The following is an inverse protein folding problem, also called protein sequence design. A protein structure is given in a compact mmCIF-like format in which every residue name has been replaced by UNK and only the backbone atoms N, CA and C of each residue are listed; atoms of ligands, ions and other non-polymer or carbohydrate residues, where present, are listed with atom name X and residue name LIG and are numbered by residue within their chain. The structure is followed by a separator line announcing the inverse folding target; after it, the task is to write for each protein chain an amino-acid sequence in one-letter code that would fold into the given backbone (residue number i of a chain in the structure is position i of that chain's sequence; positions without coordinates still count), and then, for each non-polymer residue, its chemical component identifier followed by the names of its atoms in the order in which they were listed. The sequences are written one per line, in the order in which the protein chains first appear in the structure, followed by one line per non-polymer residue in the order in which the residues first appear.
data_IF_043070161491
#
_entry.id   IF_043070161491
#
_cell.length_a   1.000
_cell.length_b   1.000
_cell.length_c   1.000
_cell.angle_alpha   90.00
_cell.angle_beta   90.00
_cell.angle_gamma   90.00
#
_symmetry.space_group_name_H-M   'P 1'
#
loop_
_entity.id
_entity.type
_entity.pdbx_description
1 polymer ?
#
# COMPACT_ATOMS: atom_id res chain seq x y z
N UNK A 1 -7.43 16.01 -15.30
CA UNK A 1 -7.37 16.78 -13.52
C UNK A 1 -6.84 16.16 -12.46
N UNK A 2 -7.51 14.89 -12.11
CA UNK A 2 -7.19 14.15 -10.48
C UNK A 2 -5.84 13.65 -10.69
N UNK A 3 -5.17 13.21 -11.76
CA UNK A 3 -3.58 12.34 -11.60
C UNK A 3 -2.85 13.58 -11.49
N UNK A 4 -3.08 14.76 -12.07
CA UNK A 4 -2.07 15.88 -12.39
C UNK A 4 -2.49 16.60 -10.34
N UNK A 5 -3.39 16.23 -9.60
CA UNK A 5 -3.12 16.80 -8.39
C UNK A 5 -2.92 15.85 -7.37
N UNK A 6 -3.06 14.47 -7.77
CA UNK A 6 -2.40 13.83 -6.66
C UNK A 6 -0.89 13.70 -6.79
N UNK A 7 -0.25 14.09 -8.24
CA UNK A 7 1.13 14.08 -8.06
C UNK A 7 2.02 14.77 -7.38
N UNK A 8 1.49 16.52 -7.56
CA UNK A 8 1.51 17.63 -7.03
C UNK A 8 1.22 17.40 -5.46
N UNK A 9 0.07 17.19 -5.07
CA UNK A 9 0.15 16.75 -3.77
C UNK A 9 1.52 15.97 -3.25
N UNK A 10 1.59 15.19 -3.87
CA UNK A 10 2.70 13.92 -3.14
C UNK A 10 4.50 14.55 -3.14
N UNK A 11 4.39 15.33 -4.56
CA UNK A 11 5.48 16.25 -4.35
C UNK A 11 5.61 17.42 -3.00
N UNK A 12 4.57 17.66 -2.97
CA UNK A 12 4.50 18.73 -1.62
C UNK A 12 4.82 17.87 -0.25
N UNK A 13 3.82 16.76 -0.11
CA UNK A 13 4.37 15.86 0.85
C UNK A 13 6.20 15.04 0.90
N UNK A 14 6.64 15.13 -0.60
CA UNK A 14 7.87 14.25 -0.24
C UNK A 14 8.76 15.50 0.16
N UNK A 15 8.68 17.01 -0.58
CA UNK A 15 9.56 17.74 0.05
C UNK A 15 9.32 17.99 1.49
N UNK A 16 7.99 18.32 2.11
CA UNK A 16 8.10 17.96 3.38
C UNK A 16 9.03 17.11 4.64
N UNK A 17 8.63 16.03 3.81
CA UNK A 17 9.42 14.54 4.44
C UNK A 17 10.59 14.36 4.21
N UNK A 18 11.23 15.47 3.40
CA UNK A 18 12.74 15.11 2.84
C UNK A 18 13.62 16.67 4.21
N UNK A 19 12.36 17.53 3.89
CA UNK A 19 12.81 18.72 5.23
C UNK A 19 13.00 18.29 6.68
N UNK A 20 12.09 17.45 6.84
CA UNK A 20 12.06 16.69 8.10
C UNK A 20 13.44 15.94 8.72
N UNK A 21 13.66 15.14 7.40
CA UNK A 21 15.02 14.28 7.52
C UNK A 21 15.72 15.36 7.38
N UNK A 22 16.18 16.41 6.89
CA UNK A 22 17.35 17.39 6.68
C UNK A 22 17.41 18.11 8.10
N UNK A 23 16.20 18.58 8.68
CA UNK A 23 16.25 20.07 9.61
C UNK A 23 15.93 19.38 10.56
N UNK A 24 15.42 18.23 11.06
CA UNK A 24 14.72 17.76 12.05
C UNK A 24 15.28 16.47 12.65
N UNK A 25 15.06 16.58 14.14
CA UNK A 25 15.76 15.63 15.14
C UNK A 25 15.01 14.02 14.35
N UNK A 26 16.02 13.38 13.77
CA UNK A 26 15.90 11.82 13.25
C UNK A 26 16.48 10.98 14.33
N UNK A 27 17.06 11.47 15.29
CA UNK A 27 18.10 10.40 15.85
C UNK A 27 16.56 9.84 17.22
N UNK A 28 15.24 10.43 17.41
CA UNK A 28 14.33 10.13 18.30
C UNK A 28 13.56 8.50 16.80
N UNK A 29 13.53 8.91 16.22
CA UNK A 29 12.99 7.98 14.58
C UNK A 29 13.70 6.89 14.37
N UNK A 30 14.50 6.28 14.75
CA UNK A 30 15.37 5.49 14.05
C UNK A 30 16.13 5.48 12.71
N UNK A 31 16.38 7.10 12.42
CA UNK A 31 16.96 7.98 10.84
C UNK A 31 15.66 7.96 10.24
N UNK A 32 14.43 7.18 10.45
CA UNK A 32 13.39 7.23 9.80
C UNK A 32 12.38 8.59 9.45
N UNK A 33 11.84 8.42 8.20
CA UNK A 33 10.80 9.70 8.37
C UNK A 33 9.31 9.57 8.38
N UNK A 34 8.86 10.48 9.28
CA UNK A 34 7.56 10.23 9.56
C UNK A 34 6.38 11.20 9.13
N UNK A 35 5.44 10.53 8.64
CA UNK A 35 4.37 11.72 8.30
C UNK A 35 3.36 11.98 9.12
N UNK A 36 2.77 13.15 9.07
CA UNK A 36 1.66 13.27 9.63
C UNK A 36 0.77 12.66 10.84
N UNK A 37 0.90 11.12 9.77
CA UNK A 37 0.05 9.57 10.38
C UNK A 37 0.91 9.10 11.59
N UNK A 38 2.02 9.56 11.72
CA UNK A 38 3.25 8.63 13.03
C UNK A 38 3.41 7.39 12.15
N UNK A 39 3.48 7.09 11.05
CA UNK A 39 3.40 6.18 10.64
C UNK A 39 4.69 6.18 9.50
N UNK A 40 5.58 5.72 9.51
CA UNK A 40 6.28 6.29 7.82
C UNK A 40 6.51 5.11 7.01
N UNK A 41 5.43 3.78 7.26
CA UNK A 41 4.77 3.04 6.27
C UNK A 41 3.84 3.47 5.58
N UNK A 42 3.08 4.06 6.37
CA UNK A 42 1.53 5.22 6.02
C UNK A 42 1.92 6.23 4.60
N UNK A 43 3.16 7.21 5.54
CA UNK A 43 3.60 7.70 4.23
C UNK A 43 3.86 7.28 3.27
N UNK A 44 4.68 5.84 3.26
CA UNK A 44 5.00 5.68 2.00
C UNK A 44 4.28 4.81 0.96
N UNK A 45 3.09 4.27 1.67
CA UNK A 45 2.54 3.60 0.93
C UNK A 45 1.14 4.83 0.47
N UNK A 46 0.75 5.86 0.91
CA UNK A 46 0.44 7.33 0.22
C UNK A 46 1.09 7.47 -0.88
N UNK A 47 2.34 7.40 -0.67
CA UNK A 47 3.50 8.05 -2.19
C UNK A 47 3.14 6.99 -3.42
N UNK A 48 2.82 5.89 -2.75
CA UNK A 48 3.20 5.01 -4.12
C UNK A 48 2.06 5.60 -5.25
N UNK A 49 0.79 6.22 -5.23
CA UNK A 49 -0.15 6.75 -6.21
C UNK A 49 0.58 8.17 -6.45
N UNK A 50 0.86 9.04 -6.53
CA UNK A 50 1.51 9.90 -6.82
C UNK A 50 3.31 9.49 -7.34
N UNK A 51 3.58 8.74 -6.70
CA UNK A 51 4.59 8.29 -8.11
C UNK A 51 3.97 7.78 -9.27
N UNK A 52 3.32 6.94 -9.08
CA UNK A 52 2.59 6.19 -10.87
C UNK A 52 1.96 7.47 -11.47
N UNK A 53 1.03 8.62 -10.66
CA UNK A 53 0.76 9.62 -11.78
C UNK A 53 1.51 10.23 -11.94
N UNK A 54 2.66 10.51 -11.45
CA UNK A 54 3.89 11.42 -12.42
C UNK A 54 4.36 10.76 -13.69
N UNK A 55 4.06 9.49 -14.23
CA UNK A 55 3.69 9.03 -15.95
C UNK A 55 3.16 9.82 -16.70
N UNK A 56 2.01 10.12 -16.16
CA UNK A 56 1.19 11.39 -16.76
C UNK A 56 1.78 12.42 -16.97
N UNK A 57 2.55 12.96 -16.90
CA UNK A 57 3.50 14.02 -17.17
C UNK A 57 3.62 14.13 -18.76
N UNK A 58 4.03 15.24 -19.41
CA UNK A 58 4.36 15.06 -21.03
C UNK A 58 5.83 15.54 -20.68
N UNK A 59 6.14 16.16 -20.01
CA UNK A 59 7.34 16.65 -19.45
C UNK A 59 8.19 15.66 -19.10
N UNK A 60 9.33 15.20 -20.02
CA UNK A 60 10.28 14.02 -19.25
C UNK A 60 11.32 14.68 -18.12
N UNK A 61 11.91 15.84 -18.42
CA UNK A 61 12.26 16.54 -17.11
C UNK A 61 11.51 17.09 -15.74
N UNK A 62 10.14 16.94 -16.07
CA UNK A 62 9.25 16.95 -14.92
C UNK A 62 9.12 15.83 -14.57
N UNK A 63 8.72 14.98 -15.14
CA UNK A 63 8.61 13.44 -14.61
C UNK A 63 9.35 12.82 -13.36
N UNK A 64 10.85 12.82 -14.23
CA UNK A 64 11.85 12.29 -13.82
C UNK A 64 12.54 13.05 -11.94
N UNK A 65 11.78 14.66 -12.35
CA UNK A 65 12.11 15.37 -10.89
C UNK A 65 11.03 14.91 -10.48
N UNK A 66 9.62 14.98 -10.54
CA UNK A 66 9.05 14.44 -9.52
C UNK A 66 8.84 13.20 -8.94
N UNK A 67 9.46 11.93 -9.94
CA UNK A 67 9.73 10.47 -9.41
C UNK A 67 10.82 10.58 -8.46
N UNK A 68 11.74 11.35 -8.86
CA UNK A 68 12.99 11.56 -7.70
C UNK A 68 12.96 12.01 -6.87
N UNK A 69 12.26 13.24 -6.37
CA UNK A 69 11.53 13.28 -5.33
C UNK A 69 10.82 12.39 -4.37
N UNK A 70 9.78 12.32 -4.88
CA UNK A 70 8.85 11.20 -4.26
C UNK A 70 9.58 9.44 -4.33
N UNK A 71 10.54 9.20 -5.01
CA UNK A 71 11.30 8.05 -4.75
C UNK A 71 12.29 8.31 -3.67
N UNK A 72 13.30 9.26 -3.14
CA UNK A 72 13.56 10.15 -2.10
C UNK A 72 12.77 10.14 -0.99
N UNK A 73 11.55 10.31 -1.00
CA UNK A 73 11.03 10.24 0.16
C UNK A 73 10.55 8.98 0.50
N UNK A 74 10.27 8.23 -0.76
CA UNK A 74 10.03 6.66 -0.17
C UNK A 74 11.08 5.86 0.61
N UNK A 75 12.00 6.30 -0.20
CA UNK A 75 13.72 5.51 0.28
C UNK A 75 13.53 6.01 2.06
N UNK A 76 13.63 7.18 2.03
CA UNK A 76 13.80 7.63 3.78
C UNK A 76 12.70 7.30 4.38
N UNK A 77 11.54 6.45 4.54
CA UNK A 77 11.00 6.26 5.26
C UNK A 77 10.74 4.64 5.87
N UNK A 78 11.94 3.97 4.88
CA UNK A 78 12.77 2.97 4.66
C UNK A 78 11.30 1.50 5.12
N UNK A 79 10.36 1.71 4.48
CA UNK A 79 9.32 1.24 3.67
C UNK A 79 9.41 0.13 3.21
N UNK A 80 10.19 -1.37 3.60
CA UNK A 80 10.56 -2.35 2.54
C UNK A 80 9.20 -2.66 1.59
N UNK A 81 8.18 -2.85 2.63
CA UNK A 81 6.61 -3.30 1.90
C UNK A 81 6.39 -2.47 0.34
N UNK A 82 6.52 -1.00 0.84
CA UNK A 82 6.10 -0.49 -0.33
C UNK A 82 7.50 -0.52 -1.30
N UNK A 83 8.80 -0.20 -1.11
CA UNK A 83 9.82 -0.55 -2.22
C UNK A 83 9.67 -2.00 -2.83
N UNK A 84 9.41 -3.01 -2.04
CA UNK A 84 8.77 -4.38 -2.64
C UNK A 84 7.70 -4.22 -4.01
N UNK A 85 6.48 -3.84 -3.07
CA UNK A 85 5.30 -3.39 -4.20
C UNK A 85 6.19 -2.17 -5.54
N UNK A 86 6.67 -1.14 -5.24
CA UNK A 86 6.64 -0.32 -6.21
C UNK A 86 8.09 -1.14 -7.32
N UNK A 87 9.21 -2.06 -6.63
CA UNK A 87 10.13 -2.63 -7.53
C UNK A 87 9.26 -3.43 -8.23
N UNK A 88 8.54 -4.37 -7.95
CA UNK A 88 7.50 -5.62 -8.50
C UNK A 88 6.83 -4.87 -9.56
N UNK A 89 6.33 -3.86 -9.35
CA UNK A 89 4.94 -3.20 -10.49
C UNK A 89 6.03 -2.80 -11.58
N UNK A 90 7.10 -2.01 -11.40
CA UNK A 90 8.42 -1.89 -12.49
C UNK A 90 9.17 -2.82 -13.10
N UNK A 91 9.17 -3.72 -12.45
CA UNK A 91 9.95 -5.34 -12.57
C UNK A 91 8.90 -5.86 -14.23
N UNK A 92 7.27 -5.61 -13.63
CA UNK A 92 6.42 -6.74 -14.47
C UNK A 92 6.42 -5.71 -15.24
N UNK A 93 6.42 -4.43 -15.45
CA UNK A 93 6.16 -3.41 -16.87
C UNK A 93 7.48 -3.83 -17.22
N UNK A 94 8.45 -3.74 -17.33
CA UNK A 94 9.87 -4.40 -17.96
C UNK A 94 9.55 -5.04 -18.72
N UNK A 95 9.56 -6.01 -17.86
CA UNK A 95 9.05 -7.47 -18.49
C UNK A 95 8.27 -7.87 -19.25
N UNK A 96 7.06 -7.04 -19.86
CA UNK A 96 5.49 -7.27 -20.10
C UNK A 96 5.93 -6.35 -21.31
N UNK A 97 6.21 -4.96 -20.56
CA UNK A 97 5.82 -3.88 -21.38
C UNK A 97 6.94 -3.49 -22.49
N UNK A 98 7.88 -3.33 -21.92
CA UNK A 98 9.36 -2.80 -21.86
C UNK A 98 9.70 -2.85 -23.17
N UNK A 99 9.79 -2.50 -24.34
CA UNK A 99 11.37 -2.74 -25.07
C UNK A 99 12.68 -3.20 -24.93
N UNK A 100 12.70 -3.93 -23.89
CA UNK A 100 14.10 -4.44 -23.07
C UNK A 100 14.65 -5.46 -23.86
N UNK A 101 15.85 -5.65 -24.45
CA UNK A 101 16.61 -6.75 -24.81
C UNK A 101 16.56 -8.01 -23.62
N UNK A 102 16.15 -9.00 -24.19
CA UNK A 102 16.56 -10.45 -23.00
C UNK A 102 16.91 -10.21 -22.25
N UNK A 103 18.52 -10.03 -22.85
CA UNK A 103 19.76 -10.24 -21.63
C UNK A 103 19.42 -9.15 -20.36
N UNK A 104 19.12 -8.06 -20.26
CA UNK A 104 18.46 -7.42 -19.79
C UNK A 104 17.35 -7.28 -18.46
N UNK A 105 16.64 -8.27 -19.08
CA UNK A 105 15.45 -8.86 -18.55
C UNK A 105 15.92 -10.19 -17.39
N UNK A 106 17.25 -10.62 -17.92
CA UNK A 106 17.74 -11.43 -17.12
C UNK A 106 18.22 -10.96 -15.55
N UNK A 107 18.91 -9.86 -16.35
CA UNK A 107 19.92 -9.03 -15.03
C UNK A 107 18.44 -8.30 -13.75
N UNK A 108 17.84 -7.60 -14.59
CA UNK A 108 16.65 -7.21 -13.78
C UNK A 108 16.06 -8.17 -13.07
N UNK A 109 15.80 -9.70 -13.31
CA UNK A 109 15.62 -10.72 -12.38
C UNK A 109 15.99 -10.65 -11.35
N UNK A 110 17.18 -10.78 -11.66
CA UNK A 110 18.55 -11.10 -10.95
C UNK A 110 18.55 -10.16 -9.81
N UNK A 111 18.71 -8.77 -10.30
CA UNK A 111 18.48 -7.80 -9.21
C UNK A 111 17.68 -7.66 -8.18
N UNK A 112 16.20 -7.85 -8.80
CA UNK A 112 15.24 -8.42 -7.77
C UNK A 112 15.57 -9.54 -6.77
N UNK A 113 15.85 -10.59 -7.26
CA UNK A 113 16.16 -11.24 -6.58
C UNK A 113 17.34 -11.29 -5.47
N UNK A 114 18.14 -10.48 -5.97
CA UNK A 114 19.45 -9.77 -4.97
C UNK A 114 18.58 -8.55 -3.88
N UNK A 115 17.67 -7.73 -4.61
CA UNK A 115 17.04 -6.97 -3.87
C UNK A 115 15.80 -7.48 -2.47
N UNK A 116 15.27 -8.50 -3.04
CA UNK A 116 14.46 -9.66 -2.40
C UNK A 116 15.33 -10.14 -1.63
N UNK A 117 16.52 -10.82 -1.48
CA UNK A 117 17.03 -11.60 -0.71
C UNK A 117 17.46 -10.46 0.54
N UNK A 118 18.30 -8.94 0.08
CA UNK A 118 18.68 -8.47 1.10
C UNK A 118 17.36 -7.59 1.81
N UNK A 119 16.22 -7.25 1.72
CA UNK A 119 15.27 -7.15 2.35
C UNK A 119 14.93 -8.29 3.10
N UNK A 120 14.77 -9.80 2.36
CA UNK A 120 14.86 -10.95 3.78
C UNK A 120 16.21 -10.84 4.93
N UNK A 121 17.41 -10.90 4.41
CA UNK A 121 18.26 -10.65 5.11
C UNK A 121 18.34 -9.89 6.29
N UNK A 122 18.33 -8.30 6.04
CA UNK A 122 18.37 -7.70 6.85
C UNK A 122 16.90 -7.14 7.87
N UNK A 123 15.98 -7.95 7.65
CA UNK A 123 14.22 -8.27 7.97
C UNK A 123 15.18 -8.47 9.73
N UNK A 124 14.37 -7.24 10.25
CA UNK A 124 14.66 -7.79 11.94
C UNK A 124 13.62 -8.66 12.22
N UNK A 125 14.78 -10.39 12.91
CA UNK A 125 14.46 -11.59 12.92
C UNK A 125 12.79 -11.33 13.89
N UNK A 126 12.75 -10.56 15.01
CA UNK A 126 11.43 -10.24 15.41
C UNK A 126 10.50 -9.97 14.95
N UNK A 127 10.70 -9.53 14.48
CA UNK A 127 8.91 -8.92 12.91
C UNK A 127 8.84 -9.85 11.92
N UNK A 128 9.83 -10.75 12.06
CA UNK A 128 9.43 -12.01 11.12
C UNK A 128 8.75 -13.10 11.62
N UNK A 129 9.36 -13.37 12.54
CA UNK A 129 8.78 -14.17 13.72
C UNK A 129 7.17 -13.80 14.00
N UNK A 130 7.29 -12.88 14.59
CA UNK A 130 6.04 -12.10 15.21
C UNK A 130 4.72 -12.19 14.26
N UNK A 131 5.04 -11.84 12.74
CA UNK A 131 4.15 -12.28 11.69
C UNK A 131 4.23 -13.99 11.63
N UNK A 132 5.14 -15.00 11.41
CA UNK A 132 4.97 -16.48 11.48
C UNK A 132 4.27 -16.38 12.32
N UNK A 133 4.12 -16.30 13.50
CA UNK A 133 3.10 -16.44 14.56
C UNK A 133 1.70 -16.14 14.26
N UNK A 134 1.60 -15.27 14.18
CA UNK A 134 0.07 -13.92 14.09
C UNK A 134 -0.47 -15.25 12.50
N UNK A 135 0.16 -15.42 11.74
CA UNK A 135 -0.69 -16.04 10.30
C UNK A 135 -0.86 -17.54 10.69
N UNK A 136 0.11 -17.98 11.44
CA UNK A 136 0.52 -19.31 11.57
C UNK A 136 -1.02 -19.12 12.81
N UNK A 137 -1.43 -18.90 13.76
CA UNK A 137 -3.04 -18.62 14.26
C UNK A 137 -4.01 -18.26 13.15
N UNK A 138 -3.90 -18.35 12.30
CA UNK A 138 -5.47 -17.55 11.17
C UNK A 138 -6.56 -18.83 11.41
N UNK A 139 -5.53 -20.31 11.40
CA UNK A 139 -6.24 -21.37 11.80
C UNK A 139 -7.17 -21.76 12.77
N UNK A 140 -6.73 -21.67 14.30
CA UNK A 140 -6.97 -21.53 15.12
C UNK A 140 -8.45 -20.08 15.82
N UNK A 141 -8.28 -19.36 15.04
CA UNK A 141 -9.40 -17.84 15.22
C UNK A 141 -10.46 -18.70 14.54
N UNK A 142 -10.85 -18.96 13.46
CA UNK A 142 -11.52 -19.59 12.38
C UNK A 142 -12.01 -21.25 12.62
N UNK A 143 -13.60 -20.77 12.92
CA UNK A 143 -14.58 -21.74 13.05
C UNK A 143 -15.08 -22.47 11.93
N UNK A 144 -15.54 -23.81 11.99
CA UNK A 144 -16.48 -23.97 10.51
C UNK A 144 -17.26 -23.07 9.87
N UNK A 145 -18.36 -22.42 11.20
CA UNK A 145 -19.23 -21.34 10.71
C UNK A 145 -18.38 -19.82 9.73
N UNK A 146 -17.05 -19.25 10.69
CA UNK A 146 -16.41 -18.43 10.85
C UNK A 146 -15.77 -18.49 9.31
N UNK A 147 -15.51 -19.61 8.68
CA UNK A 147 -14.93 -19.82 7.36
C UNK A 147 -15.87 -18.75 5.87
N UNK A 148 -17.23 -19.39 6.50
CA UNK A 148 -17.67 -18.81 5.11
C UNK A 148 -17.77 -17.12 5.29
N UNK A 149 -18.19 -16.36 5.90
CA UNK A 149 -18.55 -15.18 6.28
C UNK A 149 -17.36 -14.58 7.15
N UNK A 150 -16.58 -15.33 7.67
CA UNK A 150 -15.81 -14.48 9.04
C UNK A 150 -15.96 -13.87 10.16
N UNK A 151 -15.56 -13.34 10.78
CA UNK A 151 -15.75 -13.31 12.31
C UNK A 151 -16.39 -11.53 12.02
N UNK A 152 -16.30 -11.09 11.29
CA UNK A 152 -16.89 -9.66 11.46
C UNK A 152 -15.72 -8.64 11.14
N UNK A 153 -15.74 -7.22 10.37
CA UNK A 153 -14.85 -6.11 10.07
C UNK A 153 -14.34 -6.07 11.61
N UNK A 154 -13.05 -5.59 11.66
CA UNK A 154 -11.87 -5.23 13.02
C UNK A 154 -12.09 -6.14 13.84
N UNK A 155 -12.86 -7.21 13.71
CA UNK A 155 -12.63 -8.54 14.84
C UNK A 155 -11.44 -9.29 14.99
N UNK A 156 -10.58 -9.07 14.58
CA UNK A 156 -8.90 -9.90 14.55
C UNK A 156 -8.79 -9.69 15.58
N UNK A 157 -8.31 -8.49 16.55
CA UNK A 157 -7.50 -8.46 17.45
C UNK A 157 -8.76 -8.92 18.66
N UNK A 158 -9.81 -9.14 18.74
CA UNK A 158 -10.94 -9.77 19.98
C UNK A 158 -10.54 -11.16 19.85
N UNK A 159 -10.50 -11.87 18.61
CA UNK A 159 -10.37 -13.17 18.21
C UNK A 159 -9.18 -14.46 18.51
N UNK A 160 -7.86 -13.00 18.07
CA UNK A 160 -7.10 -13.34 18.26
C UNK A 160 -6.32 -13.46 19.78
N UNK A 161 -6.49 -12.52 20.67
CA UNK A 161 -6.53 -12.77 21.65
C UNK A 161 -6.61 -13.87 23.03
N UNK A 162 -7.74 -14.86 21.89
CA UNK A 162 -8.18 -16.18 22.71
C UNK A 162 -7.28 -16.83 22.50
N UNK A 163 -6.71 -16.84 21.13
CA UNK A 163 -5.61 -18.15 20.54
C UNK A 163 -4.48 -17.78 20.89
N UNK A 164 -3.81 -16.55 21.58
CA UNK A 164 -2.69 -16.11 21.45
C UNK A 164 -1.92 -17.00 21.86
N UNK A 165 -0.55 -17.74 21.22
CA UNK A 165 0.43 -18.36 21.57
C UNK A 165 1.67 -17.82 22.85
N UNK A 166 1.89 -18.69 23.76
CA UNK A 166 2.87 -17.37 24.95
C UNK A 166 4.13 -16.81 24.01
N UNK A 167 4.45 -17.71 22.97
CA UNK A 167 5.22 -17.57 22.28
C UNK A 167 5.80 -16.20 21.60
N UNK A 168 4.52 -15.65 21.31
CA UNK A 168 4.64 -14.22 20.86
C UNK A 168 5.07 -13.04 22.15
N UNK A 169 5.14 -13.62 23.26
CA UNK A 169 5.33 -12.34 24.38
C UNK A 169 6.78 -12.46 23.98
N UNK A 170 7.47 -13.11 23.50
CA UNK A 170 9.43 -13.30 23.44
C UNK A 170 9.15 -12.01 22.55
N UNK A 171 8.54 -12.17 21.72
CA UNK A 171 8.77 -10.94 19.91
C UNK A 171 8.02 -9.75 20.26
N UNK A 172 6.54 -9.99 21.30
CA UNK A 172 5.86 -8.62 21.26
C UNK A 172 6.05 -8.07 23.05
N UNK A 173 6.01 -6.61 23.26
CA UNK A 173 5.54 -6.05 24.18
C UNK A 173 4.43 -6.88 25.18
N UNK A 174 4.34 -7.17 25.97
CA UNK A 174 3.00 -8.18 27.15
C UNK A 174 2.23 -7.09 26.97
N UNK A 175 2.06 -5.70 26.68
CA UNK A 175 1.03 -4.69 26.62
C UNK A 175 0.84 -4.09 25.36
N UNK A 176 1.36 -4.76 24.02
CA UNK A 176 1.01 -4.86 22.87
C UNK A 176 0.73 -6.01 22.55
N UNK A 177 -0.96 -5.71 21.93
CA UNK A 177 -1.56 -6.78 21.54
C UNK A 177 -1.56 -7.05 19.81
N UNK A 178 -1.36 -7.50 18.89
CA UNK A 178 -1.31 -7.03 17.96
C UNK A 178 -3.12 -6.65 16.84
N UNK A 179 -2.90 -5.32 17.04
CA UNK A 179 -4.27 -5.28 16.43
C UNK A 179 -4.46 -5.79 14.69
N UNK A 180 -3.95 -5.89 13.96
CA UNK A 180 -3.67 -6.42 12.65
C UNK A 180 -2.84 -7.53 12.45
N UNK A 181 -2.91 -8.46 11.15
CA UNK A 181 -2.69 -9.57 10.96
C UNK A 181 -0.95 -9.04 9.83
N UNK A 182 -1.26 -7.56 9.59
CA UNK A 182 -0.12 -7.25 8.61
C UNK A 182 -0.17 -8.43 7.16
N UNK A 183 -1.25 -8.52 6.72
CA UNK A 183 -1.65 -9.23 5.30
C UNK A 183 -3.42 -9.25 5.13
N UNK A 184 -3.16 -8.30 4.14
CA UNK A 184 -4.60 -8.35 3.52
C UNK A 184 -5.27 -9.71 3.10
N UNK A 185 -5.00 -10.12 2.71
CA UNK A 185 -5.34 -11.64 2.30
C UNK A 185 -5.87 -12.43 3.72
N UNK A 186 -5.01 -12.87 4.29
CA UNK A 186 -4.97 -13.52 5.59
C UNK A 186 -6.38 -12.57 6.56
N UNK A 187 -6.04 -11.24 6.26
CA UNK A 187 -7.24 -10.06 7.17
C UNK A 187 -8.80 -10.97 6.41
N UNK A 188 -8.80 -10.27 5.09
CA UNK A 188 -10.01 -10.22 4.34
C UNK A 188 -10.17 -12.37 4.82
N UNK A 189 -9.59 -13.32 5.30
CA UNK A 189 -10.00 -14.20 5.14
C UNK A 189 -10.91 -14.38 6.98
N UNK A 190 -10.07 -13.97 7.86
CA UNK A 190 -10.48 -13.85 9.01
C UNK A 190 -12.00 -12.95 9.28
N UNK A 191 -11.85 -11.82 8.66
CA UNK A 191 -12.95 -10.61 9.12
C UNK A 191 -14.29 -11.07 7.92
N UNK A 192 -13.66 -11.45 6.79
CA UNK A 192 -14.97 -11.60 5.82
C UNK A 192 -15.06 -12.87 5.26
N UNK A 193 -14.44 -14.31 5.76
CA UNK A 193 -14.34 -15.85 5.33
C UNK A 193 -13.85 -15.93 4.04
N UNK A 194 -14.19 -16.91 2.97
CA UNK A 194 -13.85 -17.57 2.09
C UNK A 194 -14.27 -16.45 0.98
N UNK A 195 -15.70 -16.11 1.43
CA UNK A 195 -15.91 -14.65 0.26
C UNK A 195 -15.35 -13.79 -0.25
N UNK A 196 -14.92 -12.91 1.00
CA UNK A 196 -14.07 -11.86 1.22
C UNK A 196 -12.46 -12.06 0.30
N UNK A 197 -12.17 -13.30 0.67
CA UNK A 197 -10.57 -13.83 0.31
C UNK A 197 -10.65 -13.94 -1.28
N UNK A 198 -11.84 -14.48 -1.48
CA UNK A 198 -12.45 -14.50 -3.07
C UNK A 198 -12.44 -13.51 -4.22
N UNK A 199 -13.15 -12.59 -3.51
CA UNK A 199 -13.37 -11.23 -3.70
C UNK A 199 -11.74 -10.22 -4.02
N UNK A 200 -11.41 -10.34 -3.05
CA UNK A 200 -9.86 -9.64 -3.09
C UNK A 200 -9.42 -10.49 -4.09
N UNK A 201 -8.82 -12.00 -4.32
CA UNK A 201 -8.60 -12.53 -5.31
C UNK A 201 -9.13 -12.41 -6.52
N UNK A 202 -10.26 -11.95 -6.83
CA UNK A 202 -10.51 -11.83 -7.96
C UNK A 202 -10.49 -10.20 -8.48
N UNK A 203 -10.66 -9.73 -7.51
CA UNK A 203 -9.72 -8.08 -7.79
C UNK A 203 -8.71 -8.02 -8.17
N UNK A 204 -7.62 -8.97 -8.03
CA UNK A 204 -5.80 -9.05 -8.27
C UNK A 204 -5.92 -9.76 -9.77
N UNK A 205 -6.76 -10.52 -9.28
CA UNK A 205 -7.05 -11.16 -11.26
C UNK A 205 -7.56 -10.76 -11.98
N UNK A 206 -8.74 -9.74 -12.22
CA UNK A 206 -9.00 -8.54 -12.73
C UNK A 206 -7.91 -7.60 -13.07
N UNK A 207 -7.02 -6.91 -11.85
CA UNK A 207 -6.30 -6.14 -12.14
C UNK A 207 -4.52 -6.79 -13.35
N UNK A 208 -4.45 -7.84 -13.13
CA UNK A 208 -3.55 -8.22 -13.35
C UNK A 208 -3.85 -8.51 -15.06
N UNK A 209 -5.00 -9.25 -15.65
CA UNK A 209 -6.00 -9.68 -17.18
C UNK A 209 -6.07 -8.44 -17.94
N UNK A 210 -6.77 -7.22 -16.76
CA UNK A 210 -6.50 -5.80 -16.95
C UNK A 210 -5.91 -5.31 -17.97
N UNK A 211 -4.30 -5.34 -17.15
CA UNK A 211 -3.42 -4.81 -17.58
C UNK A 211 -2.74 -5.24 -19.07
N UNK A 212 -3.19 -6.32 -19.52
CA UNK A 212 -2.30 -6.75 -20.56
C UNK A 212 -3.32 -6.18 -21.93
N UNK A 213 -4.76 -6.13 -21.63
CA UNK A 213 -6.24 -6.24 -22.26
C UNK A 213 -6.11 -4.56 -22.56
N UNK A 214 -5.57 -3.47 -21.28
CA UNK A 214 -6.00 -2.30 -21.55
C UNK A 214 -4.51 -1.28 -22.45
N UNK A 215 -5.29 0.07 -22.87
CA UNK A 215 -4.25 0.81 -23.40
C UNK A 215 -2.73 1.19 -22.54
N UNK A 216 -1.49 0.92 -23.29
CA UNK A 216 -0.53 1.88 -22.53
C UNK A 216 -0.62 2.62 -21.33
N UNK A 217 -1.51 3.95 -21.51
CA UNK A 217 -1.38 5.29 -20.82
C UNK A 217 -2.47 4.70 -19.57
N UNK A 218 -3.33 3.39 -19.22
CA UNK A 218 -3.81 2.95 -18.42
C UNK A 218 -3.35 2.22 -17.12
N UNK A 219 -1.64 0.98 -18.02
CA UNK A 219 -0.86 0.35 -17.12
C UNK A 219 -0.68 1.26 -15.98
N UNK A 220 0.28 2.37 -15.75
CA UNK A 220 0.42 2.84 -14.98
C UNK A 220 -0.22 3.49 -13.71
N UNK A 221 -1.39 3.49 -13.84
CA UNK A 221 -2.82 3.33 -13.03
C UNK A 221 -2.82 2.19 -12.52
N UNK A 222 -2.94 1.36 -12.88
CA UNK A 222 -3.16 -0.15 -12.52
C UNK A 222 -1.70 -0.88 -12.29
N UNK A 223 -0.76 -0.68 -12.25
CA UNK A 223 0.37 -1.00 -11.27
C UNK A 223 0.61 -0.20 -10.42
N UNK A 224 0.26 0.91 -10.01
CA UNK A 224 0.22 1.96 -9.00
C UNK A 224 -0.82 0.87 -7.71
N UNK A 225 -1.75 0.50 -8.02
CA UNK A 225 -2.58 -0.29 -7.82
C UNK A 225 -2.22 -1.65 -7.27
N UNK A 226 -1.32 -1.98 -8.19
CA UNK A 226 -0.57 -3.35 -7.83
C UNK A 226 0.09 -3.35 -6.86
N UNK A 227 1.18 -2.12 -6.79
CA UNK A 227 2.25 -1.82 -6.05
C UNK A 227 1.97 -1.53 -4.54
N UNK A 228 0.63 -0.85 -4.55
CA UNK A 228 0.13 -0.80 -3.17
C UNK A 228 -0.77 -2.10 -2.68
N UNK A 229 -1.78 -2.43 -3.44
CA UNK A 229 -2.18 -4.13 -3.11
C UNK A 229 -0.78 -5.47 -2.35
N UNK A 230 0.45 -4.95 -3.55
CA UNK A 230 1.81 -5.92 -2.77
C UNK A 230 1.83 -5.14 -1.72
N UNK A 231 2.31 -4.03 -1.31
CA UNK A 231 3.17 -3.74 0.03
C UNK A 231 1.77 -3.63 0.94
N UNK A 232 0.49 -3.57 0.74
CA UNK A 232 -0.39 -4.06 2.12
C UNK A 232 -0.28 -5.83 2.87
N UNK A 233 0.32 -6.58 1.53
CA UNK A 233 0.56 -7.99 1.60
C UNK A 233 1.65 -7.70 3.23
N UNK A 234 2.39 -7.03 3.40
CA UNK A 234 2.91 -7.05 4.23
C UNK A 234 3.25 -5.76 5.09
N UNK A 235 2.33 -5.28 5.21
CA UNK A 235 2.34 -3.50 5.95
C UNK A 235 0.62 -3.22 6.48
N UNK A 236 0.41 -2.29 6.73
CA UNK A 236 -0.84 -2.25 7.47
C UNK A 236 -1.85 -0.89 6.62
N UNK A 237 -3.00 -1.29 6.06
CA UNK A 237 -3.87 -0.41 5.44
C UNK A 237 -4.49 0.44 6.66
N UNK A 238 -4.66 2.02 6.02
CA UNK A 238 -5.60 2.45 7.16
C UNK A 238 -6.69 2.72 5.78
N UNK A 239 -7.77 3.91 6.76
CA UNK A 239 -9.28 4.56 5.70
C UNK A 239 -8.39 5.13 4.55
N UNK A 240 -7.42 6.13 4.62
CA UNK A 240 -6.44 7.05 3.85
C UNK A 240 -5.92 6.31 2.86
N UNK A 241 -5.81 5.37 2.94
CA UNK A 241 -5.03 4.17 2.22
C UNK A 241 -5.57 3.92 0.95
N UNK A 242 -7.05 3.01 1.49
CA UNK A 242 -8.74 2.85 0.90
C UNK A 242 -9.16 3.27 -0.27
N UNK A 243 -8.68 5.07 0.00
CA UNK A 243 -9.77 6.10 -0.07
C UNK A 243 -8.98 6.64 -1.40
N UNK A 244 -7.61 6.67 -1.77
CA UNK A 244 -6.50 6.32 -2.42
C UNK A 244 -6.67 5.52 -3.80
N UNK A 245 -6.93 4.11 -3.12
CA UNK A 245 -7.02 3.20 -4.06
C UNK A 245 -8.24 2.71 -4.62
N UNK A 246 -9.52 3.28 -3.57
CA UNK A 246 -10.51 3.26 -4.47
C UNK A 246 -11.37 4.72 -5.74
N UNK A 247 -9.90 5.86 -5.32
CA UNK A 247 -10.00 6.42 -6.48
C UNK A 247 -9.22 6.28 -7.61
N UNK A 248 -8.06 5.51 -7.11
CA UNK A 248 -7.39 4.90 -8.39
C UNK A 248 -7.93 3.86 -9.56
N UNK A 249 -8.77 3.38 -8.20
CA UNK A 249 -9.61 1.84 -9.59
C UNK A 249 -10.87 2.50 -10.09
N UNK A 250 -11.49 3.75 -9.63
CA UNK A 250 -12.00 4.79 -10.22
C UNK A 250 -12.02 5.11 -11.52
N UNK A 251 -10.73 6.09 -11.65
CA UNK A 251 -9.71 6.57 -12.76
C UNK A 251 -9.71 5.06 -13.74
N UNK A 252 -9.34 3.96 -12.86
CA UNK A 252 -8.65 2.76 -13.47
C UNK A 252 -9.65 2.34 -14.62
N UNK A 253 -10.88 2.32 -14.00
CA UNK A 253 -12.18 1.32 -14.52
C UNK A 253 -12.93 2.40 -15.41
N UNK A 254 -12.83 3.87 -15.09
CA UNK A 254 -13.87 4.54 -16.08
C UNK A 254 -13.01 5.13 -17.04
N UNK A 255 -11.55 5.83 -17.00
CA UNK A 255 -10.66 6.75 -18.26
C UNK A 255 -10.48 5.37 -19.22
N UNK A 256 -10.57 4.48 -19.24
CA UNK A 256 -10.14 2.98 -20.17
C UNK A 256 -11.54 2.69 -21.05
N UNK A 257 -12.61 3.24 -21.27
CA UNK A 257 -14.01 2.83 -21.81
C UNK A 257 -13.83 3.79 -22.72
N UNK A 258 -13.87 4.82 -23.30
CA UNK A 258 -13.71 5.56 -24.52
C UNK A 258 -14.75 6.00 -24.32
N UNK A 259 -15.93 5.82 -24.06
CA UNK A 259 -17.31 6.20 -23.80
C UNK A 259 -17.37 7.30 -22.38
N UNK A 260 -17.54 8.15 -22.53
CA UNK A 260 -17.20 9.06 -21.41
C UNK A 260 -18.68 9.00 -20.66
N UNK A 261 -18.75 7.73 -20.06
CA UNK A 261 -19.75 8.09 -18.28
C UNK A 261 -19.48 9.62 -18.05
N UNK A 262 -20.60 10.28 -19.07
CA UNK A 262 -20.30 11.80 -18.20
C UNK A 262 -20.74 11.61 -16.35
N UNK A 263 -19.84 11.03 -15.94
CA UNK A 263 -19.71 11.79 -14.49
C UNK A 263 -20.05 12.46 -13.94
N UNK A 264 -21.00 12.96 -13.72
CA UNK A 264 -21.57 14.37 -12.91
C UNK A 264 -20.40 15.15 -12.64
N UNK A 265 -19.69 16.02 -12.91
CA UNK A 265 -18.48 16.41 -12.09
C UNK A 265 -19.27 17.07 -10.72
N UNK A 266 -20.60 17.40 -10.30
CA UNK A 266 -20.92 17.16 -8.87
C UNK A 266 -20.65 15.91 -8.22
N UNK A 267 -20.68 14.71 -9.12
CA UNK A 267 -20.46 13.87 -8.19
C UNK A 267 -19.13 13.27 -8.22
N UNK A 268 -18.23 13.27 -8.74
CA UNK A 268 -16.88 13.51 -8.78
C UNK A 268 -16.20 14.37 -7.71
N UNK A 269 -16.68 15.33 -7.59
CA UNK A 269 -16.75 16.75 -6.09
C UNK A 269 -17.27 15.90 -5.25
N UNK A 270 -18.44 15.45 -5.04
CA UNK A 270 -18.55 14.66 -3.75
C UNK A 270 -17.96 13.81 -3.19
N UNK A 271 -17.65 12.78 -4.68
CA UNK A 271 -16.41 11.50 -4.08
C UNK A 271 -15.61 11.98 -3.26
N UNK A 272 -14.66 13.38 -4.09
CA UNK A 272 -13.67 14.15 -3.83
C UNK A 272 -13.78 14.02 -2.49
N UNK A 273 -14.92 15.09 -2.17
CA UNK A 273 -15.48 15.80 -0.96
C UNK A 273 -15.51 14.81 0.47
N UNK A 274 -15.81 13.90 0.14
CA UNK A 274 -16.52 12.67 0.77
C UNK A 274 -14.97 11.93 1.14
N UNK A 275 -14.38 12.29 0.21
CA UNK A 275 -12.52 11.33 0.36
C UNK A 275 -11.95 12.09 1.44
N UNK A 276 -11.59 13.46 1.14
CA UNK A 276 -10.94 14.67 1.95
C UNK A 276 -11.77 14.93 3.12
N UNK A 277 -13.24 14.56 3.58
CA UNK A 277 -13.99 14.76 4.58
C UNK A 277 -13.83 13.52 5.40
N UNK A 278 -13.19 12.07 5.38
CA UNK A 278 -13.27 11.17 5.74
C UNK A 278 -11.99 11.08 6.23
N UNK A 279 -10.75 11.59 5.52
CA UNK A 279 -9.56 11.70 5.57
C UNK A 279 -9.37 12.35 6.60
N UNK A 280 -10.07 13.87 6.75
CA UNK A 280 -10.04 15.00 8.08
C UNK A 280 -10.67 14.32 9.04
N UNK A 281 -12.00 13.52 9.21
CA UNK A 281 -12.36 13.07 10.42
C UNK A 281 -11.60 11.83 11.35
N UNK A 282 -11.03 11.13 10.09
CA UNK A 282 -9.71 10.22 10.63
C UNK A 282 -8.28 10.74 11.38
N UNK A 283 -8.01 11.67 10.99
CA UNK A 283 -7.01 12.65 11.05
C UNK A 283 -7.34 12.92 12.70
N UNK A 284 -8.71 13.89 12.72
CA UNK A 284 -9.19 14.45 13.83
C UNK A 284 -9.46 13.22 14.71
N UNK A 285 -9.85 12.01 14.71
CA UNK A 285 -10.22 10.53 15.63
C UNK A 285 -9.19 10.18 16.24
N UNK A 286 -7.41 10.06 15.36
CA UNK A 286 -6.37 9.91 15.82
C UNK A 286 -5.72 10.69 16.25
N UNK A 287 -5.86 11.63 16.01
CA UNK A 287 -5.38 13.24 17.54
C UNK A 287 -6.56 13.24 18.88
N UNK A 288 -7.26 13.07 18.62
CA UNK A 288 -8.00 12.50 19.75
C UNK A 288 -7.62 11.29 20.94
N UNK A 289 -7.45 10.11 20.33
CA UNK A 289 -7.06 9.23 20.90
C UNK A 289 -5.66 8.77 21.68
N UNK A 290 -4.69 10.00 20.34
CA UNK A 290 -3.59 9.92 21.01
C UNK A 290 -3.05 10.88 22.41
N UNK A 291 -4.61 11.65 22.59
CA UNK A 291 -4.15 12.51 23.96
C UNK A 291 -4.95 11.89 25.13
N UNK A 292 -5.77 10.91 25.33
CA UNK A 292 -6.41 10.38 26.63
C UNK A 292 -5.84 9.17 26.53
#
# INVERSE_FOLDING_TARGET
MFLSFVKWVGVVVSLVAIGQWIFGDVSESLGRVYGSMGNPNFLAQMLIFPLFAAFYDRNLWRKVAIMAVIGVAIYLTGSRAVMLGVGLAFYLWFMFFGKVKWFYKGLLTLGLVILGGFLVFGMDTRSFYSRMFLWGSVGDILSLRDLVFGTGIETFYSRYVAVMPAEVFEYEQFFSTPSSIHNEFLEAVVERGIFGALLYLFMIVYLLWSLFVRKVKWRWVGLGILAYVIAVQFSFSTVVHYVFLGAFWAVYLFDGRGKVFKVNRVLLLAISGLILFSSVCLMISDFMLKRG
#
